data_IF_936963887181
#
_entry.id   IF_936963887181
#
_cell.length_a   1.000
_cell.length_b   1.000
_cell.length_c   1.000
_cell.angle_alpha   90.00
_cell.angle_beta   90.00
_cell.angle_gamma   90.00
#
_symmetry.space_group_name_H-M   'P 1'
#
loop_
_entity.id
_entity.type
_entity.pdbx_description
1 polymer ?
#
# COMPACT_ATOMS: atom_id res chain seq x y z
N UNK A 1 -9.63 18.04 -16.00
CA UNK A 1 -9.24 16.54 -16.00
C UNK A 1 -10.42 15.79 -15.32
N UNK A 2 -10.46 14.72 -15.87
CA UNK A 2 -11.16 13.91 -15.35
C UNK A 2 -11.29 12.98 -14.57
N UNK A 3 -12.66 12.76 -13.58
CA UNK A 3 -11.44 11.68 -12.09
C UNK A 3 -12.71 10.60 -12.80
N UNK A 4 -12.04 9.27 -12.52
CA UNK A 4 -13.24 8.58 -12.68
C UNK A 4 -13.45 7.38 -11.92
N UNK A 5 -14.05 7.26 -10.86
CA UNK A 5 -14.17 6.09 -9.79
C UNK A 5 -14.82 4.58 -10.08
N UNK A 6 -14.24 3.50 -9.40
CA UNK A 6 -15.33 2.04 -9.36
C UNK A 6 -15.21 1.80 -7.84
N UNK A 7 -15.91 1.48 -7.76
CA UNK A 7 -16.04 0.87 -5.87
C UNK A 7 -16.52 -0.28 -6.48
N UNK A 8 -16.43 -1.36 -7.32
CA UNK A 8 -16.89 -2.44 -7.74
C UNK A 8 -16.12 -3.70 -6.93
N UNK A 9 -16.47 -4.39 -5.76
CA UNK A 9 -16.20 -5.10 -4.97
C UNK A 9 -15.80 -6.38 -5.38
N UNK A 10 -14.40 -6.51 -4.80
CA UNK A 10 -13.84 -7.78 -5.52
C UNK A 10 -13.35 -7.95 -6.87
N UNK A 11 -12.57 -6.88 -7.49
CA UNK A 11 -12.35 -6.58 -8.73
C UNK A 11 -11.30 -7.85 -8.98
N UNK A 12 -11.53 -8.23 -10.12
CA UNK A 12 -10.51 -9.58 -11.12
C UNK A 12 -9.34 -8.43 -11.75
N UNK A 13 -8.00 -9.11 -11.75
CA UNK A 13 -7.00 -8.42 -12.32
C UNK A 13 -7.64 -8.51 -14.04
N UNK A 14 -8.17 -8.91 -14.41
CA UNK A 14 -8.50 -9.25 -16.09
C UNK A 14 -9.80 -8.17 -16.27
N UNK A 15 -10.80 -7.74 -15.26
CA UNK A 15 -12.02 -6.51 -14.84
C UNK A 15 -11.31 -5.51 -15.16
N UNK A 16 -9.58 -5.38 -13.96
CA UNK A 16 -9.21 -3.97 -14.14
C UNK A 16 -8.59 -3.83 -15.71
N UNK A 17 -7.96 -4.74 -15.97
CA UNK A 17 -7.60 -4.39 -17.76
C UNK A 17 -8.26 -4.29 -18.40
N UNK A 18 -9.43 -4.73 -18.60
CA UNK A 18 -10.71 -4.70 -19.79
C UNK A 18 -11.17 -2.81 -19.39
N UNK A 19 -11.17 -2.74 -18.13
CA UNK A 19 -11.83 -1.07 -17.91
C UNK A 19 -10.80 0.06 -18.02
N UNK A 20 -9.09 -0.58 -17.52
CA UNK A 20 -8.36 0.39 -17.96
C UNK A 20 -7.48 0.86 -19.30
N UNK A 21 -8.38 -0.35 -20.53
CA UNK A 21 -7.55 -0.18 -21.99
C UNK A 21 -9.10 0.94 -22.12
N UNK A 22 -10.12 0.29 -21.69
CA UNK A 22 -11.76 1.30 -22.06
C UNK A 22 -11.07 3.14 -22.08
N UNK A 23 -10.92 3.04 -20.72
CA UNK A 23 -10.42 4.95 -20.03
C UNK A 23 -9.62 4.49 -20.90
N UNK A 24 -8.04 4.20 -21.31
CA UNK A 24 -7.22 4.59 -22.42
C UNK A 24 -7.57 5.21 -23.20
N UNK A 25 -8.62 4.68 -24.05
CA UNK A 25 -9.44 4.84 -25.66
C UNK A 25 -9.78 5.98 -25.34
N UNK A 26 -11.11 6.07 -24.43
CA UNK A 26 -12.21 6.99 -24.60
C UNK A 26 -11.67 8.44 -23.97
N UNK A 27 -10.82 8.28 -22.61
CA UNK A 27 -11.01 9.47 -22.01
C UNK A 27 -8.95 9.86 -22.18
N UNK A 28 -8.05 8.87 -22.97
CA UNK A 28 -6.89 8.77 -22.38
C UNK A 28 -6.28 8.86 -20.64
N UNK A 29 -6.53 7.91 -20.51
CA UNK A 29 -6.23 7.28 -19.33
C UNK A 29 -4.71 7.83 -19.02
N UNK A 30 -4.38 8.72 -18.01
CA UNK A 30 -3.17 9.08 -18.06
C UNK A 30 -2.24 8.14 -16.26
N UNK A 31 -3.14 7.93 -15.24
CA UNK A 31 -3.01 7.02 -14.39
C UNK A 31 -3.74 6.37 -13.77
N UNK A 32 -3.70 5.48 -13.02
CA UNK A 32 -4.47 3.95 -12.19
C UNK A 32 -4.00 4.48 -10.81
N UNK A 33 -4.97 4.85 -10.02
CA UNK A 33 -4.71 4.50 -8.19
C UNK A 33 -5.43 2.83 -8.32
N UNK A 34 -4.83 1.91 -7.06
CA UNK A 34 -5.82 0.83 -7.10
C UNK A 34 -5.52 0.61 -5.55
N UNK A 35 -6.49 0.71 -4.67
CA UNK A 35 -6.98 0.65 -2.89
C UNK A 35 -7.56 -0.61 -3.24
N UNK A 36 -7.03 -1.93 -2.78
CA UNK A 36 -5.56 -2.05 -2.41
C UNK A 36 -4.90 -3.41 -2.94
N UNK A 37 -4.15 -3.80 -3.50
CA UNK A 37 -3.59 -5.30 -3.92
C UNK A 37 -4.39 -6.24 -3.46
N UNK A 38 -4.05 -6.30 -1.90
CA UNK A 38 -4.66 -7.82 -1.86
C UNK A 38 -6.20 -7.67 -2.13
N UNK A 39 -6.89 -6.56 -1.96
CA UNK A 39 -8.05 -7.28 -2.39
C UNK A 39 -8.57 -7.41 -4.36
N UNK A 40 -7.83 -7.69 -5.13
CA UNK A 40 -7.83 -7.44 -6.34
C UNK A 40 -7.89 -9.73 -6.16
N UNK A 41 -8.35 -9.92 -7.28
CA UNK A 41 -8.57 -11.51 -7.46
C UNK A 41 -7.79 -11.95 -8.72
N UNK A 42 -7.39 -13.23 -8.80
CA UNK A 42 -7.38 -13.89 -9.97
C UNK A 42 -8.38 -14.30 -10.62
N UNK A 43 -8.51 -14.65 -11.79
CA UNK A 43 -9.73 -15.09 -12.17
C UNK A 43 -9.30 -16.68 -12.26
N UNK A 44 -10.88 -17.97 -11.85
CA UNK A 44 -10.50 -18.66 -12.73
C UNK A 44 -9.58 -20.09 -11.51
N UNK A 45 -8.84 -19.55 -10.38
CA UNK A 45 -8.54 -20.38 -9.46
C UNK A 45 -8.74 -20.99 -8.41
N UNK A 46 -8.95 -22.06 -8.17
CA UNK A 46 -9.20 -22.68 -6.98
C UNK A 46 -8.52 -22.76 -5.77
N UNK A 47 -9.10 -23.21 -4.62
CA UNK A 47 -8.90 -23.07 -3.30
C UNK A 47 -7.37 -23.37 -2.55
N UNK A 48 -6.21 -23.91 -3.52
CA UNK A 48 -5.22 -24.40 -3.18
C UNK A 48 -4.12 -23.56 -3.45
N UNK A 49 -4.49 -22.07 -4.26
CA UNK A 49 -2.87 -21.35 -4.84
C UNK A 49 -2.97 -20.62 -3.26
N UNK A 50 -1.38 -20.82 -3.11
CA UNK A 50 -0.53 -19.77 -1.88
C UNK A 50 -0.74 -18.43 -2.11
N UNK A 51 -1.23 -17.43 -1.39
CA UNK A 51 -1.23 -16.03 -1.59
C UNK A 51 -0.21 -15.14 -1.91
N UNK A 52 0.78 -15.99 -1.51
CA UNK A 52 2.08 -15.17 -2.03
C UNK A 52 2.40 -15.15 -3.51
N UNK A 53 1.65 -16.10 -4.21
CA UNK A 53 2.05 -16.24 -5.77
C UNK A 53 0.63 -15.65 -6.36
N UNK A 54 -0.47 -15.41 -5.65
CA UNK A 54 -1.35 -14.51 -6.44
C UNK A 54 -0.93 -13.43 -5.78
N UNK A 55 -0.25 -12.54 -5.43
CA UNK A 55 -0.19 -11.25 -5.10
C UNK A 55 1.09 -10.96 -6.20
N UNK A 56 2.19 -12.05 -6.67
CA UNK A 56 3.22 -12.08 -7.76
C UNK A 56 2.40 -11.61 -9.12
N UNK A 57 1.53 -12.40 -9.19
CA UNK A 57 0.90 -12.62 -10.42
C UNK A 57 0.33 -11.22 -10.50
N UNK A 58 -0.25 -10.45 -9.73
CA UNK A 58 -1.17 -9.51 -9.89
C UNK A 58 -0.12 -8.31 -9.74
N UNK A 59 0.94 -8.37 -9.00
CA UNK A 59 2.02 -7.33 -9.79
C UNK A 59 2.68 -7.27 -10.78
N UNK A 60 2.76 -8.29 -11.50
CA UNK A 60 3.42 -8.70 -12.74
C UNK A 60 2.87 -8.24 -13.46
N UNK A 61 1.10 -8.56 -13.60
CA UNK A 61 0.03 -8.18 -14.25
C UNK A 61 -0.21 -7.06 -14.55
N UNK A 62 -0.10 -6.07 -13.17
CA UNK A 62 0.00 -4.55 -13.41
C UNK A 62 0.92 -3.60 -14.06
N UNK A 63 2.00 -4.44 -13.74
CA UNK A 63 3.80 -4.11 -14.32
C UNK A 63 3.55 -3.76 -15.94
N UNK A 64 2.63 -4.71 -16.45
CA UNK A 64 2.82 -5.09 -17.66
C UNK A 64 1.66 -4.03 -18.28
N UNK A 65 0.42 -3.99 -17.69
CA UNK A 65 -0.56 -3.39 -17.69
C UNK A 65 -0.27 -2.09 -17.91
N UNK A 66 0.87 -1.41 -16.51
CA UNK A 66 1.25 0.23 -17.03
C UNK A 66 2.30 0.15 -18.36
N UNK A 67 3.15 -0.99 -18.93
CA UNK A 67 3.84 -0.47 -19.95
C UNK A 67 2.83 -0.98 -21.16
N UNK A 68 2.02 -1.40 -21.17
CA UNK A 68 0.97 -1.93 -22.27
C UNK A 68 0.32 -0.07 -22.29
N UNK A 69 -0.04 0.49 -21.79
CA UNK A 69 -0.94 1.32 -21.77
C UNK A 69 -0.09 3.06 -21.68
N UNK A 70 1.13 2.38 -21.18
CA UNK A 70 2.19 3.92 -20.88
C UNK A 70 1.54 4.92 -20.25
N UNK A 71 1.32 4.28 -19.29
CA UNK A 71 0.34 5.17 -17.91
C UNK A 71 1.22 4.44 -16.40
N UNK A 72 1.14 5.76 -15.49
CA UNK A 72 1.51 5.22 -14.15
C UNK A 72 0.13 4.96 -13.12
N UNK A 73 0.65 3.59 -12.60
CA UNK A 73 0.15 2.74 -11.70
C UNK A 73 0.19 2.75 -9.98
N UNK A 74 -0.38 3.73 -9.28
CA UNK A 74 0.14 3.47 -7.90
C UNK A 74 -1.12 2.47 -7.24
N UNK A 75 -0.53 1.63 -6.55
CA UNK A 75 -1.47 0.63 -5.77
C UNK A 75 -0.97 0.75 -4.73
N UNK A 76 -1.79 0.84 -3.72
CA UNK A 76 -1.75 0.22 -2.61
C UNK A 76 -1.39 -0.91 -1.91
N UNK A 77 -0.58 -0.85 -0.77
CA UNK A 77 -0.21 -2.54 -0.18
C UNK A 77 -0.57 -2.62 1.54
N UNK A 78 -1.16 -3.06 1.89
CA UNK A 78 -1.09 -3.32 3.41
C UNK A 78 0.40 -4.18 4.06
N UNK A 79 0.78 -3.89 5.32
CA UNK A 79 1.64 -4.02 5.69
C UNK A 79 1.57 -5.90 6.68
N UNK A 80 2.01 -6.36 6.70
CA UNK A 80 2.26 -7.34 7.73
C UNK A 80 2.15 -6.35 9.46
N UNK A 81 1.35 -7.09 10.10
CA UNK A 81 1.16 -6.78 11.47
C UNK A 81 2.58 -6.88 12.44
N UNK A 82 3.47 -7.71 11.50
CA UNK A 82 4.94 -8.17 12.60
C UNK A 82 5.46 -6.53 12.78
N UNK A 83 5.34 -5.63 12.21
CA UNK A 83 5.97 -3.69 12.37
C UNK A 83 5.31 -3.36 13.84
N UNK A 84 4.47 -3.92 13.73
CA UNK A 84 3.87 -3.41 15.44
C UNK A 84 4.02 -4.30 16.34
N UNK A 85 4.73 -5.67 16.15
CA UNK A 85 5.85 -5.94 16.94
C UNK A 85 7.24 -5.85 17.37
N UNK A 86 7.74 -5.06 16.62
CA UNK A 86 9.15 -4.02 16.83
C UNK A 86 9.44 -3.17 17.68
N UNK A 87 10.38 -2.92 18.41
CA UNK A 87 10.58 -1.46 18.90
C UNK A 87 10.86 -0.21 18.09
N UNK A 88 11.46 -0.74 17.23
CA UNK A 88 11.41 0.78 15.95
C UNK A 88 9.85 -0.04 14.84
N UNK A 89 8.98 0.91 14.92
CA UNK A 89 7.71 0.67 14.40
C UNK A 89 8.20 1.30 12.92
N UNK A 90 9.37 2.07 12.54
CA UNK A 90 9.73 2.46 11.03
C UNK A 90 9.43 1.32 10.00
N UNK A 91 7.98 0.99 9.21
CA UNK A 91 8.27 0.30 7.92
C UNK A 91 9.45 -0.58 7.22
N UNK A 92 9.76 -1.11 7.19
CA UNK A 92 10.83 -1.73 6.00
C UNK A 92 10.65 -2.83 4.77
N UNK A 93 10.77 -2.68 3.86
CA UNK A 93 10.95 -3.71 2.78
C UNK A 93 9.95 -4.58 3.49
N UNK A 94 10.89 -5.46 4.11
CA UNK A 94 10.79 -6.70 4.59
C UNK A 94 9.06 -6.89 5.34
N UNK A 95 8.36 -6.03 6.04
CA UNK A 95 7.33 -5.98 5.86
C UNK A 95 6.06 -6.06 5.11
N UNK A 96 6.64 -6.17 3.96
CA UNK A 96 5.90 -6.31 2.56
C UNK A 96 5.93 -8.15 2.41
N UNK A 97 6.37 -8.75 4.12
CA UNK A 97 6.88 -10.43 4.13
C UNK A 97 6.21 -11.22 2.99
N UNK A 98 4.97 -11.24 2.37
CA UNK A 98 3.99 -11.77 1.86
C UNK A 98 4.53 -11.91 0.02
N UNK A 99 5.17 -10.71 -0.45
CA UNK A 99 5.31 -9.92 -1.60
C UNK A 99 7.05 -10.05 -1.46
N UNK A 100 7.64 -10.24 -1.43
CA UNK A 100 9.29 -10.23 -2.48
C UNK A 100 9.14 -9.76 -3.76
N UNK A 101 7.87 -10.24 -4.31
CA UNK A 101 8.07 -9.78 -5.92
C UNK A 101 7.15 -8.56 -6.28
N UNK A 102 6.35 -8.35 -4.98
CA UNK A 102 6.57 -6.28 -4.74
C UNK A 102 7.09 -5.59 -5.10
N UNK A 103 8.71 -5.51 -4.47
CA UNK A 103 9.67 -5.01 -4.45
C UNK A 103 10.37 -5.28 -5.63
N UNK A 104 10.11 -6.40 -6.17
CA UNK A 104 11.14 -6.73 -7.40
C UNK A 104 10.30 -6.26 -8.81
N UNK A 105 8.89 -6.12 -8.21
CA UNK A 105 7.94 -5.49 -9.49
C UNK A 105 8.04 -3.90 -9.56
N UNK A 106 7.75 -3.39 -8.68
CA UNK A 106 7.74 -2.32 -8.41
C UNK A 106 9.10 -1.01 -9.35
N UNK A 107 8.86 -0.04 -9.69
CA UNK A 107 9.79 0.85 -10.38
C UNK A 107 9.78 1.90 -8.76
N UNK A 108 8.99 1.88 -7.73
CA UNK A 108 8.99 2.87 -6.52
C UNK A 108 8.42 2.03 -5.73
N UNK A 109 8.90 2.04 -4.06
CA UNK A 109 8.46 1.45 -3.18
C UNK A 109 7.86 2.58 -2.17
N UNK A 110 6.76 3.34 -1.72
CA UNK A 110 7.25 4.24 -0.60
C UNK A 110 6.65 3.63 0.53
N UNK A 111 7.04 3.70 1.56
CA UNK A 111 6.14 3.40 3.20
C UNK A 111 6.36 4.57 3.52
N UNK A 112 4.85 4.57 4.31
CA UNK A 112 4.32 5.90 4.93
C UNK A 112 4.55 5.39 6.41
N UNK A 113 5.75 6.35 7.31
CA UNK A 113 5.20 6.18 9.00
C UNK A 113 5.15 7.66 9.45
N UNK A 114 4.58 7.50 10.68
CA UNK A 114 3.57 8.59 11.29
C UNK A 114 4.18 8.66 13.00
N UNK A 115 5.61 9.37 13.30
CA UNK A 115 5.55 9.70 14.54
C UNK A 115 4.58 9.85 15.54
N UNK A 116 3.77 10.66 15.29
CA UNK A 116 2.93 11.47 15.98
C UNK A 116 1.77 10.14 16.58
N UNK A 117 1.22 9.17 15.61
CA UNK A 117 0.52 7.95 15.84
C UNK A 117 1.30 6.87 16.47
N UNK A 118 2.30 6.55 16.78
CA UNK A 118 3.21 6.01 17.37
C UNK A 118 3.36 6.48 19.07
N UNK A 119 3.71 7.52 18.97
CA UNK A 119 3.99 8.29 19.84
C UNK A 119 2.60 8.57 21.09
N UNK A 120 1.42 8.84 20.30
CA UNK A 120 0.36 9.27 21.16
C UNK A 120 0.12 7.90 22.02
N UNK A 121 0.56 6.42 21.26
CA UNK A 121 0.34 5.30 21.75
C UNK A 121 0.64 4.61 23.04
N UNK A 122 2.19 5.67 23.07
CA UNK A 122 2.69 5.20 24.09
C UNK A 122 2.82 6.10 24.87
N UNK A 123 1.82 6.85 25.75
CA UNK A 123 1.96 7.45 26.62
C UNK A 123 2.26 6.37 27.88
N UNK A 124 3.40 7.18 28.57
CA UNK A 124 2.99 6.20 30.30
C UNK A 124 2.97 7.18 31.18
N UNK A 125 2.50 6.64 32.13
CA UNK A 125 2.09 6.63 33.62
C UNK A 125 2.17 8.26 33.85
N UNK A 126 0.89 9.30 34.54
CA UNK A 126 1.43 10.45 34.27
C UNK A 126 2.43 10.37 35.90
N UNK A 127 3.57 11.24 35.48
CA UNK A 127 4.76 11.81 37.03
C UNK A 127 5.80 10.95 37.25
N UNK A 128 5.66 9.98 36.15
CA UNK A 128 7.16 9.34 35.86
C UNK A 128 8.23 10.24 34.81
N UNK A 129 9.82 9.62 35.20
CA UNK A 129 10.91 10.58 34.24
C UNK A 129 10.38 10.06 32.53
N UNK A 130 9.65 9.22 32.71
CA UNK A 130 9.32 9.06 31.17
C UNK A 130 7.86 9.83 30.43
N UNK A 131 7.29 9.87 31.18
CA UNK A 131 6.34 10.77 30.90
C UNK A 131 7.21 12.41 30.52
N UNK A 132 7.62 12.70 31.07
CA UNK A 132 8.66 14.46 30.98
C UNK A 132 9.41 13.95 29.63
N UNK A 133 10.29 13.03 29.55
CA UNK A 133 10.54 12.68 28.08
C UNK A 133 9.47 12.27 27.15
N UNK A 134 8.64 12.13 27.19
CA UNK A 134 7.34 11.87 26.20
C UNK A 134 6.81 12.76 25.66
N UNK A 135 6.58 14.27 26.81
CA UNK A 135 5.46 15.28 26.52
C UNK A 135 6.59 15.89 25.37
N UNK A 136 8.54 15.88 26.04
CA UNK A 136 8.96 16.80 25.28
C UNK A 136 9.34 16.14 23.83
N UNK A 137 9.38 15.06 23.55
CA UNK A 137 9.11 14.29 22.00
C UNK A 137 7.58 14.57 21.41
N UNK A 138 6.86 14.45 21.94
CA UNK A 138 5.27 15.19 21.75
C UNK A 138 5.67 16.48 21.17
N UNK A 139 5.86 17.36 21.53
CA UNK A 139 5.96 18.77 20.91
C UNK A 139 6.96 18.70 20.09
N UNK A 140 7.94 18.20 19.76
CA UNK A 140 9.10 18.25 18.97
C UNK A 140 8.52 17.87 17.61
N UNK A 141 7.59 16.65 17.61
CA UNK A 141 7.31 16.35 16.39
C UNK A 141 5.75 17.04 16.07
N UNK A 142 5.08 17.72 16.95
CA UNK A 142 3.98 18.80 16.14
C UNK A 142 4.41 19.64 15.83
N UNK A 143 5.47 20.45 16.57
CA UNK A 143 6.19 21.74 15.71
C UNK A 143 6.98 21.21 14.28
N UNK A 144 7.22 19.96 14.17
CA UNK A 144 7.53 19.58 12.39
C UNK A 144 6.48 19.68 11.55
N UNK A 145 5.15 19.36 12.23
CA UNK A 145 3.97 19.27 11.36
C UNK A 145 3.69 20.68 10.85
N UNK A 146 3.95 22.03 11.69
CA UNK A 146 3.55 23.10 11.34
C UNK A 146 4.38 24.06 9.82
#
# INVERSE_FOLDING_TARGET
MEFFIDDAPAISISAIRSRARRLKSTHNLAILFIDYLQLIKIDNRGSQYNRVQEISEITQSLKALAKELNISIIALSQLSRAVEQRSDKKPLLSDLRESGSIEQDADIVMLIYRDEYYLSRSEPDPGTPEYTEWVTKQKNVITLLK
#
